data_IF_628747589803
#
_entry.id   IF_628747589803
#
_cell.length_a   1.000
_cell.length_b   1.000
_cell.length_c   1.000
_cell.angle_alpha   90.00
_cell.angle_beta   90.00
_cell.angle_gamma   90.00
#
_symmetry.space_group_name_H-M   'P 1'
#
loop_
_entity.id
_entity.type
_entity.pdbx_description
1 polymer ?
#
# COMPACT_ATOMS: atom_id res chain seq x y z
N UNK A 1 13.75 -29.65 -15.83
CA UNK A 1 13.73 -29.92 -14.65
C UNK A 1 13.69 -28.22 -13.87
N UNK A 2 12.96 -28.24 -13.14
CA UNK A 2 13.03 -26.82 -12.26
C UNK A 2 13.51 -26.53 -11.18
N UNK A 3 14.37 -25.61 -10.63
CA UNK A 3 14.95 -25.67 -9.64
C UNK A 3 14.00 -26.19 -8.27
N UNK A 4 12.42 -25.61 -8.17
CA UNK A 4 11.83 -25.97 -7.59
C UNK A 4 10.46 -26.27 -7.84
N UNK A 5 9.69 -27.26 -7.48
CA UNK A 5 8.20 -27.49 -7.87
C UNK A 5 7.48 -27.42 -6.75
N UNK A 6 6.41 -27.17 -6.61
CA UNK A 6 5.28 -27.16 -5.89
C UNK A 6 4.10 -28.52 -6.75
N UNK A 7 4.12 -29.55 -5.68
CA UNK A 7 2.91 -30.03 -6.46
C UNK A 7 1.92 -30.32 -6.18
N UNK A 8 0.81 -31.31 -6.39
CA UNK A 8 -0.76 -31.24 -6.04
C UNK A 8 -1.28 -30.60 -4.97
N UNK A 9 -1.26 -29.02 -5.54
CA UNK A 9 -1.81 -28.07 -5.35
C UNK A 9 -3.07 -27.42 -5.37
N UNK A 10 -4.46 -26.70 -4.97
CA UNK A 10 -5.32 -26.34 -5.36
C UNK A 10 -4.83 -24.81 -6.02
N UNK A 11 -4.57 -24.47 -6.77
CA UNK A 11 -4.18 -23.46 -7.73
C UNK A 11 -5.20 -22.53 -7.87
N UNK A 12 -5.01 -21.67 -6.86
CA UNK A 12 -5.81 -20.25 -7.09
C UNK A 12 -4.86 -19.26 -7.70
N UNK A 13 -6.04 -19.10 -9.21
CA UNK A 13 -4.66 -17.74 -10.20
C UNK A 13 -6.42 -16.70 -10.07
N UNK A 14 -6.09 -15.74 -9.12
CA UNK A 14 -6.44 -14.88 -8.95
C UNK A 14 -7.53 -13.49 -10.32
N UNK A 15 -6.28 -13.16 -11.01
CA UNK A 15 -6.04 -12.84 -12.33
C UNK A 15 -7.14 -13.71 -13.48
N UNK A 16 -7.41 -15.13 -13.34
CA UNK A 16 -7.91 -15.98 -14.56
C UNK A 16 -9.31 -16.18 -13.90
N UNK A 17 -9.49 -16.21 -12.62
CA UNK A 17 -10.19 -16.70 -11.44
C UNK A 17 -10.30 -18.27 -11.44
N UNK A 18 -9.33 -18.72 -11.59
CA UNK A 18 -9.41 -20.15 -12.22
C UNK A 18 -9.03 -21.03 -10.73
N UNK A 19 -9.37 -22.16 -10.09
CA UNK A 19 -8.77 -22.66 -9.08
C UNK A 19 -9.40 -24.23 -9.69
N UNK A 20 -8.23 -24.79 -9.51
CA UNK A 20 -7.89 -25.70 -10.17
C UNK A 20 -6.65 -27.26 -9.80
N UNK A 21 -6.86 -28.20 -9.64
CA UNK A 21 -5.27 -29.14 -9.44
C UNK A 21 -4.47 -28.98 -10.55
N UNK A 22 -2.85 -29.07 -9.56
CA UNK A 22 -2.05 -28.69 -10.59
C UNK A 22 -0.67 -28.41 -9.94
N UNK A 23 0.57 -28.75 -10.08
CA UNK A 23 2.01 -28.28 -10.25
C UNK A 23 2.55 -26.70 -10.87
N UNK A 24 3.64 -26.61 -9.99
CA UNK A 24 3.57 -25.10 -10.28
C UNK A 24 5.35 -25.47 -10.59
N UNK A 25 5.88 -25.09 -11.35
CA UNK A 25 7.58 -25.12 -11.67
C UNK A 25 7.90 -24.03 -11.60
N UNK A 26 9.29 -23.91 -10.83
CA UNK A 26 10.11 -22.56 -10.31
C UNK A 26 11.41 -22.87 -10.83
N UNK A 27 11.77 -21.59 -11.64
CA UNK A 27 13.48 -21.36 -11.95
C UNK A 27 13.88 -20.27 -11.76
N UNK A 28 14.99 -19.84 -10.74
CA UNK A 28 15.58 -19.08 -10.45
C UNK A 28 14.41 -18.10 -9.87
N UNK A 29 13.72 -18.67 -9.02
CA UNK A 29 12.89 -17.91 -7.98
C UNK A 29 11.75 -17.12 -8.68
N UNK A 30 11.76 -17.91 -9.78
CA UNK A 30 10.28 -17.30 -10.60
C UNK A 30 9.16 -18.27 -10.96
N UNK A 31 7.97 -18.10 -11.18
CA UNK A 31 7.12 -19.59 -11.65
C UNK A 31 7.39 -19.31 -13.61
N UNK A 32 7.98 -20.42 -13.79
CA UNK A 32 8.25 -20.86 -15.20
C UNK A 32 7.40 -21.53 -15.79
N UNK A 33 6.37 -22.40 -14.85
CA UNK A 33 5.34 -23.05 -15.42
C UNK A 33 4.19 -23.35 -14.21
N UNK A 34 2.97 -23.63 -15.13
CA UNK A 34 2.10 -24.07 -14.63
C UNK A 34 0.91 -25.37 -15.09
N UNK A 35 1.08 -26.10 -14.41
CA UNK A 35 1.12 -27.10 -15.42
C UNK A 35 -0.35 -28.62 -14.50
N UNK A 36 -1.15 -29.09 -15.36
CA UNK A 36 -2.19 -30.02 -14.66
C UNK A 36 -1.08 -31.49 -14.50
N UNK A 37 -0.02 -31.60 -15.46
CA UNK A 37 0.67 -32.59 -15.68
C UNK A 37 1.62 -32.99 -14.94
N UNK A 38 2.19 -33.58 -14.05
CA UNK A 38 3.20 -33.82 -12.99
C UNK A 38 4.70 -33.04 -13.77
N UNK A 39 5.52 -32.03 -12.62
CA UNK A 39 6.30 -31.81 -13.16
C UNK A 39 7.63 -31.96 -12.30
N UNK A 40 8.61 -31.91 -12.96
CA UNK A 40 10.41 -32.92 -12.50
C UNK A 40 11.02 -31.49 -11.95
N UNK A 41 11.70 -31.60 -10.79
CA UNK A 41 12.32 -30.25 -9.94
C UNK A 41 13.55 -30.97 -9.19
N UNK A 42 14.73 -30.40 -9.05
CA UNK A 42 15.52 -30.52 -8.40
C UNK A 42 14.99 -30.84 -6.48
N UNK A 43 13.97 -29.75 -6.25
CA UNK A 43 13.60 -30.16 -5.05
C UNK A 43 12.24 -30.20 -5.24
N UNK A 44 11.59 -30.63 -4.64
CA UNK A 44 9.59 -30.71 -4.79
C UNK A 44 8.60 -30.91 -3.08
N UNK A 45 8.20 -29.76 -3.50
CA UNK A 45 6.76 -29.22 -1.72
C UNK A 45 5.58 -29.90 -2.76
N UNK A 46 5.31 -31.15 -2.12
CA UNK A 46 3.98 -31.47 -2.18
C UNK A 46 3.02 -30.69 -0.83
N UNK A 47 2.02 -29.91 -1.90
CA UNK A 47 0.63 -29.08 -1.32
C UNK A 47 -0.21 -30.28 -0.82
N UNK A 48 -0.42 -31.38 -1.10
CA UNK A 48 -1.23 -32.41 -0.53
C UNK A 48 -2.87 -32.32 -0.61
N UNK A 49 -3.24 -31.31 -2.31
CA UNK A 49 -4.10 -30.98 -1.79
C UNK A 49 -4.77 -29.57 -1.43
N UNK A 50 -3.29 -28.98 -0.59
CA UNK A 50 -3.86 -27.61 -0.09
C UNK A 50 -4.03 -26.32 -1.23
N UNK A 51 -4.60 -25.24 -0.91
CA UNK A 51 -4.77 -24.63 -1.44
C UNK A 51 -3.47 -23.36 -1.69
N UNK A 52 -2.51 -23.38 -3.24
CA UNK A 52 -1.62 -22.84 -4.03
C UNK A 52 -2.18 -21.42 -4.01
N UNK A 53 -1.85 -19.96 -3.63
CA UNK A 53 -1.90 -18.49 -3.93
C UNK A 53 -0.90 -18.12 -4.39
N UNK A 54 -0.68 -16.97 -4.64
CA UNK A 54 -0.05 -15.92 -4.64
C UNK A 54 -0.06 -15.07 -3.42
N UNK A 55 0.81 -15.13 -2.81
CA UNK A 55 0.87 -14.15 -1.34
C UNK A 55 0.29 -12.85 -1.30
N UNK A 56 0.07 -13.17 -0.29
CA UNK A 56 -1.04 -11.83 -0.08
C UNK A 56 -0.36 -9.98 -0.35
N UNK A 57 -1.45 -8.97 -0.91
CA UNK A 57 -0.29 -8.22 -0.41
C UNK A 57 -1.63 -7.15 -0.14
N UNK A 58 -1.23 -6.79 1.89
CA UNK A 58 -1.70 -5.58 2.61
C UNK A 58 -1.50 -4.33 2.17
N UNK A 59 -2.85 -4.14 1.75
CA UNK A 59 -2.75 -2.45 1.22
C UNK A 59 -2.85 -1.22 2.34
N UNK A 60 -3.15 -1.63 3.95
CA UNK A 60 -3.24 -0.96 4.84
C UNK A 60 -2.35 -1.27 5.99
N UNK A 61 -1.11 -1.26 6.09
CA UNK A 61 -0.85 -1.86 7.27
C UNK A 61 0.91 -0.55 7.99
N UNK A 62 0.87 -0.81 9.04
CA UNK A 62 1.34 -0.30 9.78
C UNK A 62 2.68 -0.79 10.32
N UNK A 63 2.96 -1.84 9.47
CA UNK A 63 4.25 -2.97 9.43
C UNK A 63 5.47 -2.19 8.69
N UNK A 64 6.28 -1.28 9.75
CA UNK A 64 7.27 -0.26 9.26
C UNK A 64 8.36 -0.80 9.91
N UNK A 65 9.32 -1.74 9.09
CA UNK A 65 10.77 -2.00 9.36
C UNK A 65 11.03 -2.74 10.72
N UNK A 66 9.83 -3.44 10.83
CA UNK A 66 10.43 -4.47 12.05
C UNK A 66 10.45 -5.95 11.67
N UNK A 67 11.29 -6.22 11.94
CA UNK A 67 11.52 -7.88 11.39
C UNK A 67 10.24 -8.66 12.18
N UNK A 68 10.05 -8.83 13.61
CA UNK A 68 9.07 -9.39 14.63
C UNK A 68 7.86 -9.12 13.41
N UNK A 69 7.13 -7.97 12.97
CA UNK A 69 6.29 -7.63 12.49
C UNK A 69 6.16 -8.17 11.32
N UNK A 70 6.91 -8.29 10.29
CA UNK A 70 7.38 -8.58 9.01
C UNK A 70 7.43 -10.44 9.08
N UNK A 71 8.04 -11.20 10.24
CA UNK A 71 7.56 -12.82 10.49
C UNK A 71 6.20 -12.91 10.51
N UNK A 72 5.38 -12.26 11.55
CA UNK A 72 3.73 -12.24 11.84
C UNK A 72 3.11 -12.33 10.44
N UNK A 73 3.43 -11.31 9.55
CA UNK A 73 2.91 -10.85 8.36
C UNK A 73 3.33 -12.26 7.64
N UNK A 74 4.34 -12.18 7.07
CA UNK A 74 4.69 -13.70 6.39
C UNK A 74 4.04 -15.24 6.82
N UNK A 75 3.72 -15.32 8.53
CA UNK A 75 3.36 -16.70 8.91
C UNK A 75 1.86 -16.35 8.39
N UNK A 76 0.86 -15.14 8.18
CA UNK A 76 -0.24 -14.93 7.86
C UNK A 76 0.01 -14.98 6.03
N UNK A 77 0.93 -15.33 5.80
CA UNK A 77 0.60 -15.49 3.84
C UNK A 77 0.56 -14.43 3.40
N UNK A 78 0.84 -13.17 4.01
CA UNK A 78 1.29 -11.69 3.76
C UNK A 78 2.60 -11.13 2.94
N UNK A 79 3.04 -11.25 2.16
CA UNK A 79 4.26 -11.43 1.35
C UNK A 79 4.85 -9.91 0.89
N UNK A 80 3.86 -9.01 0.86
CA UNK A 80 4.26 -7.79 0.71
C UNK A 80 2.86 -6.91 1.69
N UNK A 81 3.60 -5.76 2.33
CA UNK A 81 2.69 -4.42 2.85
C UNK A 81 3.08 -3.12 2.01
N UNK A 82 2.18 -2.33 2.45
CA UNK A 82 1.85 -1.33 2.02
C UNK A 82 1.65 -0.05 3.25
N UNK A 83 2.64 0.51 3.76
CA UNK A 83 2.93 1.23 4.81
C UNK A 83 2.65 2.64 4.62
N UNK A 84 2.62 3.90 5.70
CA UNK A 84 2.15 5.37 5.52
C UNK A 84 1.12 5.56 5.14
N UNK A 85 -0.20 4.55 5.62
CA UNK A 85 -1.20 5.18 5.75
C UNK A 85 -1.66 5.78 6.80
N UNK A 86 -2.91 6.33 6.82
CA UNK A 86 -3.84 7.22 7.94
C UNK A 86 -2.44 8.35 8.06
N UNK A 87 -1.86 9.20 7.54
CA UNK A 87 -1.16 10.31 6.57
C UNK A 87 0.26 10.38 7.09
N UNK A 88 0.78 9.32 7.74
CA UNK A 88 1.65 8.46 9.34
C UNK A 88 2.81 7.70 7.95
N UNK A 89 3.91 8.58 8.12
CA UNK A 89 4.98 7.50 7.24
C UNK A 89 6.61 8.11 7.32
N UNK A 90 7.58 7.47 6.98
CA UNK A 90 8.87 8.28 6.68
C UNK A 90 8.39 9.31 6.32
N UNK A 91 10.04 10.47 6.57
CA UNK A 91 9.28 11.83 6.11
C UNK A 91 10.37 11.76 4.72
N UNK A 92 11.25 11.12 4.52
CA UNK A 92 12.55 10.47 3.24
C UNK A 92 12.18 9.30 3.18
N UNK A 93 11.44 8.74 2.15
CA UNK A 93 11.14 7.73 1.54
C UNK A 93 12.11 7.14 0.75
N UNK A 94 12.77 7.54 0.14
CA UNK A 94 14.23 7.71 -0.56
C UNK A 94 15.16 7.20 0.33
N UNK A 95 15.64 7.53 1.66
CA UNK A 95 16.34 7.01 2.87
C UNK A 95 16.07 5.74 3.30
N UNK A 96 14.46 5.55 3.52
CA UNK A 96 13.85 4.80 4.10
C UNK A 96 14.18 3.53 3.11
N UNK A 97 13.37 3.52 1.56
CA UNK A 97 13.71 2.24 1.06
C UNK A 97 15.10 1.90 1.01
N UNK A 98 15.92 2.95 0.90
CA UNK A 98 17.62 2.58 0.84
C UNK A 98 18.20 1.79 1.87
N UNK A 99 17.84 1.95 3.49
CA UNK A 99 18.19 1.31 4.66
C UNK A 99 17.16 0.18 4.29
N UNK A 100 15.95 -0.24 4.02
CA UNK A 100 14.81 -1.57 4.02
C UNK A 100 16.10 -2.21 3.39
N UNK A 101 16.24 -1.80 1.96
CA UNK A 101 17.34 -2.44 0.72
C UNK A 101 18.39 -2.81 1.34
N UNK A 102 19.37 -2.04 2.20
CA UNK A 102 20.37 -2.86 2.92
C UNK A 102 20.55 -3.93 3.83
N UNK A 103 19.16 -3.66 4.57
CA UNK A 103 19.07 -4.14 5.69
C UNK A 103 19.00 -5.66 5.54
N UNK A 104 17.42 -5.45 4.27
CA UNK A 104 17.18 -7.01 4.01
C UNK A 104 15.83 -6.72 4.78
N UNK A 105 14.58 -7.47 4.45
CA UNK A 105 13.43 -7.22 5.31
C UNK A 105 12.68 -9.00 4.81
N UNK A 106 11.95 -9.63 5.71
CA UNK A 106 11.20 -10.73 5.73
C UNK A 106 10.05 -10.85 4.66
N UNK A 107 9.54 -9.73 4.77
CA UNK A 107 8.50 -9.29 3.24
C UNK A 107 8.74 -8.21 2.44
N UNK A 108 7.87 -7.50 1.04
CA UNK A 108 8.53 -6.68 0.52
C UNK A 108 7.63 -5.88 1.34
N UNK A 109 8.05 -4.16 1.50
CA UNK A 109 7.38 -3.26 1.62
C UNK A 109 7.54 -2.09 0.35
N UNK A 110 6.41 -1.47 0.68
CA UNK A 110 6.35 -0.37 -0.06
C UNK A 110 5.91 0.53 0.87
N UNK A 111 5.46 2.29 0.04
CA UNK A 111 4.41 3.21 1.19
C UNK A 111 4.12 4.22 0.68
N UNK A 112 3.25 4.88 1.41
CA UNK A 112 2.80 6.05 0.74
C UNK A 112 3.73 6.98 1.59
N UNK A 113 3.66 8.30 0.88
CA UNK A 113 3.98 9.30 1.45
C UNK A 113 2.89 10.07 2.63
N UNK A 114 3.23 10.21 3.60
CA UNK A 114 1.89 10.80 4.67
C UNK A 114 2.04 12.42 5.18
N UNK A 115 0.67 12.34 4.56
CA UNK A 115 -0.20 14.03 4.76
C UNK A 115 0.31 14.51 6.46
N UNK A 116 -0.01 14.11 6.92
CA UNK A 116 0.25 14.18 8.53
C UNK A 116 1.78 14.49 9.16
N UNK A 117 2.22 13.34 8.27
CA UNK A 117 3.90 13.02 8.55
C UNK A 117 4.89 14.94 8.01
N UNK A 118 3.66 15.77 6.57
CA UNK A 118 4.67 16.61 5.81
C UNK A 118 3.96 17.65 6.70
N UNK A 119 3.45 17.57 7.26
CA UNK A 119 2.48 18.95 7.70
C UNK A 119 3.27 18.91 9.26
N UNK A 120 3.39 18.00 10.02
CA UNK A 120 4.70 18.01 11.39
C UNK A 120 6.25 18.49 10.72
N UNK A 121 6.15 18.09 9.87
CA UNK A 121 7.47 18.81 9.43
C UNK A 121 8.18 20.33 9.20
N UNK A 122 6.81 20.08 8.65
CA UNK A 122 6.74 21.98 8.29
C UNK A 122 6.15 22.86 10.08
N UNK A 123 6.05 22.04 10.84
CA UNK A 123 5.79 22.17 11.96
C UNK A 123 4.49 22.99 12.38
N UNK A 124 3.64 22.90 12.13
CA UNK A 124 2.25 23.09 12.34
C UNK A 124 2.00 23.04 13.57
N UNK A 125 1.71 24.03 14.54
CA UNK A 125 1.60 24.24 15.83
C UNK A 125 0.15 22.75 16.75
N UNK A 126 -0.47 22.80 15.99
CA UNK A 126 -1.94 21.72 16.31
C UNK A 126 -2.49 21.71 14.46
N UNK A 127 -3.47 20.18 14.90
CA UNK A 127 -3.86 19.60 13.55
C UNK A 127 -4.78 20.27 12.60
N UNK A 128 -5.24 21.58 13.60
CA UNK A 128 -6.45 22.52 13.33
C UNK A 128 -5.82 23.48 12.61
N UNK A 129 -4.59 23.91 12.26
CA UNK A 129 -4.21 25.13 11.81
C UNK A 129 -4.53 25.09 10.23
N UNK A 130 -4.63 25.55 9.34
CA UNK A 130 -4.97 25.99 8.14
C UNK A 130 -3.46 25.95 7.59
N UNK A 131 -3.05 25.40 6.42
CA UNK A 131 -1.63 25.40 5.55
C UNK A 131 -1.62 26.78 4.86
N UNK A 132 -0.56 27.92 4.79
CA UNK A 132 -0.44 28.48 3.67
C UNK A 132 -0.13 28.25 2.28
N UNK A 133 -0.15 29.20 1.62
CA UNK A 133 -0.08 28.61 -0.17
C UNK A 133 1.67 28.48 0.15
N UNK A 134 2.44 28.79 0.63
CA UNK A 134 4.12 28.60 0.79
C UNK A 134 3.63 27.48 1.05
N UNK A 135 3.45 27.23 2.57
CA UNK A 135 3.80 25.60 2.98
C UNK A 135 2.76 24.30 2.42
N UNK A 136 1.93 25.00 1.27
CA UNK A 136 1.04 23.64 0.37
C UNK A 136 2.04 23.26 -0.39
N UNK A 137 3.18 24.38 -1.13
CA UNK A 137 3.81 24.52 -1.96
C UNK A 137 5.15 24.05 -1.76
N UNK A 138 5.49 23.81 -0.49
CA UNK A 138 6.21 22.62 -0.12
C UNK A 138 6.39 21.90 0.23
N UNK A 139 4.62 21.47 0.50
CA UNK A 139 4.37 19.87 0.46
C UNK A 139 4.66 19.00 -0.94
N UNK A 140 3.83 19.41 -2.24
CA UNK A 140 3.95 19.53 -3.13
C UNK A 140 5.54 19.10 -3.52
N UNK A 141 6.30 19.41 -3.67
CA UNK A 141 7.74 19.30 -3.95
C UNK A 141 7.90 17.83 -2.87
N UNK A 142 7.60 17.40 -1.52
CA UNK A 142 8.08 16.39 -0.96
C UNK A 142 7.04 15.77 -1.68
N UNK A 143 5.92 15.81 -2.22
CA UNK A 143 4.89 14.61 -2.08
C UNK A 143 5.84 14.53 -4.04
N UNK A 144 6.38 15.39 -4.85
CA UNK A 144 7.12 14.72 -6.17
C UNK A 144 8.45 14.36 -6.15
N UNK A 145 8.81 14.42 -5.03
CA UNK A 145 10.33 13.99 -4.47
C UNK A 145 9.73 12.39 -4.34
N UNK A 146 9.35 12.40 -2.96
CA UNK A 146 8.91 11.13 -2.61
C UNK A 146 7.98 10.03 -3.55
N UNK A 147 7.36 10.85 -4.99
CA UNK A 147 6.55 9.75 -6.13
C UNK A 147 7.89 9.10 -6.62
N UNK A 148 9.39 10.12 -6.94
CA UNK A 148 10.21 9.76 -7.74
C UNK A 148 11.06 8.88 -7.41
N UNK A 149 11.42 8.91 -5.55
CA UNK A 149 11.56 7.65 -4.82
C UNK A 149 11.16 5.90 -4.15
N UNK A 150 10.00 6.30 -5.18
CA UNK A 150 9.29 5.38 -5.50
C UNK A 150 7.60 4.87 -4.73
N UNK A 151 7.54 6.16 -4.26
CA UNK A 151 6.10 5.90 -2.97
C UNK A 151 4.96 5.32 -3.91
N UNK A 152 3.70 4.96 -3.53
CA UNK A 152 2.89 4.50 -4.00
C UNK A 152 1.88 5.02 -4.12
N UNK A 153 1.86 6.81 -3.66
CA UNK A 153 0.89 7.48 -3.63
C UNK A 153 1.01 8.29 -2.27
N UNK A 154 0.03 9.53 -1.98
CA UNK A 154 -0.26 9.49 -0.65
C UNK A 154 -1.01 9.13 -0.17
N UNK A 155 -0.69 9.40 1.57
CA UNK A 155 -2.09 9.01 2.10
C UNK A 155 -2.10 10.36 3.25
N UNK A 156 -3.98 10.46 2.88
CA UNK A 156 -3.87 11.77 3.45
C UNK A 156 -5.19 11.15 4.60
N UNK A 157 -4.47 11.37 6.21
CA UNK A 157 -4.96 11.41 7.56
C UNK A 157 -5.92 12.28 8.33
N UNK A 158 -6.79 12.68 7.48
CA UNK A 158 -7.72 14.08 7.67
C UNK A 158 -8.86 13.71 8.66
N UNK A 159 -9.10 12.54 9.38
CA UNK A 159 -9.20 12.49 10.53
C UNK A 159 -8.27 12.92 11.75
N UNK A 160 -6.75 12.72 11.69
CA UNK A 160 -6.17 13.62 12.32
C UNK A 160 -5.08 14.99 11.92
N UNK A 161 -5.63 15.36 10.91
CA UNK A 161 -5.72 17.15 10.57
C UNK A 161 -7.01 17.51 9.54
N UNK A 162 -7.53 18.00 10.86
CA UNK A 162 -9.02 18.32 10.39
C UNK A 162 -8.93 19.81 9.96
N UNK A 163 -7.48 20.43 10.20
CA UNK A 163 -7.66 21.83 9.65
C UNK A 163 -6.85 22.15 8.12
N UNK A 164 -6.59 20.83 7.25
CA UNK A 164 -6.58 20.66 6.22
C UNK A 164 -7.49 21.32 5.59
N UNK A 165 -7.10 22.21 4.54
CA UNK A 165 -8.25 22.73 3.59
C UNK A 165 -8.21 21.91 2.21
N UNK A 166 -9.60 22.26 1.51
CA UNK A 166 -9.96 21.65 0.21
C UNK A 166 -9.09 21.43 -0.55
N UNK A 167 -8.49 22.95 -0.81
CA UNK A 167 -7.43 23.27 -1.92
C UNK A 167 -6.25 22.49 -1.56
N UNK A 168 -5.84 22.51 -0.49
CA UNK A 168 -4.32 21.31 -0.13
C UNK A 168 -4.76 19.91 -0.55
N UNK A 169 -5.76 19.59 0.06
CA UNK A 169 -6.18 17.82 -0.61
C UNK A 169 -5.64 17.72 -2.03
N UNK A 170 -6.71 18.66 -3.02
CA UNK A 170 -6.63 18.99 -4.06
C UNK A 170 -6.04 18.61 -5.02
N UNK A 171 -4.90 20.07 -4.48
CA UNK A 171 -3.49 20.12 -5.23
C UNK A 171 -2.82 19.23 -4.89
N UNK A 172 -2.41 18.61 -3.68
CA UNK A 172 -1.41 17.68 -3.21
C UNK A 172 -1.79 16.16 -4.43
N UNK A 173 -3.59 15.51 -4.28
CA UNK A 173 -3.90 14.20 -4.93
C UNK A 173 -3.71 14.97 -6.42
N UNK A 174 -4.25 15.66 -6.89
CA UNK A 174 -3.33 15.91 -8.29
C UNK A 174 -2.54 15.51 -8.88
N UNK A 175 -0.85 16.08 -8.03
CA UNK A 175 0.45 15.57 -8.07
C UNK A 175 0.25 13.91 -8.31
N UNK A 176 -0.55 13.25 -7.13
CA UNK A 176 -0.52 12.21 -7.48
C UNK A 176 -1.20 10.92 -8.40
N UNK A 177 -2.55 11.72 -8.85
CA UNK A 177 -3.51 11.39 -10.00
C UNK A 177 -2.38 11.47 -11.63
N UNK A 178 -1.74 12.76 -11.36
CA UNK A 178 -1.10 13.16 -12.76
C UNK A 178 0.27 11.92 -12.55
N UNK A 179 0.98 11.56 -11.87
CA UNK A 179 1.89 9.96 -11.37
C UNK A 179 0.84 9.10 -11.72
N UNK A 180 0.06 9.07 -11.91
CA UNK A 180 -0.70 7.53 -12.10
C UNK A 180 -0.65 6.71 -10.77
N UNK A 181 -1.06 7.36 -9.60
CA UNK A 181 -0.63 6.73 -8.29
C UNK A 181 -1.90 6.81 -7.64
N UNK A 182 -1.92 6.47 -6.25
CA UNK A 182 -3.21 6.48 -5.33
C UNK A 182 -3.11 7.32 -4.41
N UNK A 183 -4.73 8.03 -4.12
CA UNK A 183 -4.34 8.53 -2.67
C UNK A 183 -5.70 7.99 -2.07
N UNK A 184 -4.76 7.04 -0.85
CA UNK A 184 -5.35 6.81 0.23
C UNK A 184 -5.70 7.86 1.22
N UNK A 185 -7.29 7.52 1.63
CA UNK A 185 -7.74 8.13 2.83
C UNK A 185 -8.45 7.65 3.89
N UNK A 186 -7.67 8.05 5.26
CA UNK A 186 -8.79 7.94 6.18
C UNK A 186 -9.02 9.26 6.32
N UNK A 187 -10.69 9.28 5.93
CA UNK A 187 -11.95 10.19 6.22
C UNK A 187 -11.63 11.03 7.39
N UNK A 188 -12.03 12.79 7.27
CA UNK A 188 -12.54 13.03 8.47
C UNK A 188 -14.06 12.93 8.87
N UNK A 189 -13.99 12.74 10.39
CA UNK A 189 -14.88 12.10 11.25
C UNK A 189 -15.48 13.16 11.90
N UNK A 190 -16.61 13.22 11.37
CA UNK A 190 -17.91 14.50 11.77
C UNK A 190 -19.02 13.83 12.08
N UNK A 191 -19.25 12.70 12.32
CA UNK A 191 -20.30 11.75 12.62
C UNK A 191 -20.49 10.68 12.43
N UNK A 192 -20.74 9.83 13.02
CA UNK A 192 -20.98 7.91 12.77
C UNK A 192 -21.91 7.96 11.65
N UNK A 193 -22.49 8.76 11.60
CA UNK A 193 -23.75 8.54 10.09
C UNK A 193 -23.46 9.57 9.12
N UNK A 194 -22.41 10.04 8.87
CA UNK A 194 -22.33 11.03 8.11
C UNK A 194 -21.82 10.49 6.57
N UNK A 195 -22.10 10.84 5.73
CA UNK A 195 -21.18 10.07 4.27
C UNK A 195 -20.79 11.38 3.60
N UNK A 196 -20.86 13.04 4.23
CA UNK A 196 -20.30 13.71 3.62
C UNK A 196 -18.54 13.69 3.86
N UNK A 197 -18.14 12.77 4.41
CA UNK A 197 -16.80 12.48 4.33
C UNK A 197 -16.31 11.39 3.58
N UNK A 198 -17.48 10.72 2.87
CA UNK A 198 -16.92 9.86 1.63
C UNK A 198 -17.32 10.33 0.73
N UNK A 199 -18.36 11.61 0.86
CA UNK A 199 -18.59 12.43 -1.04
C UNK A 199 -16.88 13.51 -1.06
N UNK A 200 -16.60 13.64 -0.23
CA UNK A 200 -15.19 14.45 0.56
C UNK A 200 -14.27 13.41 -0.80
N UNK A 201 -13.54 12.18 -0.57
CA UNK A 201 -12.72 11.07 -1.03
C UNK A 201 -13.65 11.01 -2.89
N UNK A 202 -15.02 10.97 -2.82
CA UNK A 202 -15.38 10.62 -4.36
C UNK A 202 -15.16 12.51 -5.00
N UNK A 203 -15.24 13.49 -4.43
CA UNK A 203 -15.13 14.41 -5.45
C UNK A 203 -13.42 14.65 -5.24
N UNK A 204 -12.63 14.24 -4.60
CA UNK A 204 -10.92 13.93 -4.76
C UNK A 204 -10.85 13.08 -6.33
N UNK A 205 -11.52 12.09 -6.09
CA UNK A 205 -11.62 11.20 -7.25
C UNK A 205 -12.09 12.06 -8.48
N UNK A 206 -13.22 12.83 -8.62
CA UNK A 206 -13.95 13.01 -9.65
C UNK A 206 -13.20 14.38 -10.78
N UNK A 207 -12.36 15.40 -9.28
CA UNK A 207 -11.90 16.47 -9.46
C UNK A 207 -10.54 16.12 -10.38
N UNK A 208 -9.76 15.26 -9.25
CA UNK A 208 -8.25 15.09 -9.97
C UNK A 208 -8.33 13.90 -10.71
N UNK A 209 -9.05 13.32 -11.26
CA UNK A 209 -8.93 11.65 -11.79
C UNK A 209 -8.00 10.54 -10.89
N UNK A 210 -7.46 10.40 -9.42
CA UNK A 210 -6.97 10.14 -9.04
C UNK A 210 -7.80 8.72 -8.87
N UNK A 211 -7.28 7.67 -8.65
CA UNK A 211 -7.67 6.45 -7.63
C UNK A 211 -7.80 6.36 -6.16
N UNK A 212 -8.44 6.60 -5.64
CA UNK A 212 -8.37 6.60 -4.57
C UNK A 212 -9.18 5.37 -3.61
N UNK A 213 -8.61 5.40 -2.54
CA UNK A 213 -8.98 4.39 -0.99
C UNK A 213 -9.18 4.92 0.03
N UNK A 214 -10.37 4.17 0.43
CA UNK A 214 -10.67 4.22 1.79
C UNK A 214 -10.40 3.56 2.87
N UNK A 215 -9.61 4.22 4.00
CA UNK A 215 -8.93 3.30 5.21
C UNK A 215 -10.30 2.83 5.78
N UNK A 216 -9.92 1.98 6.12
CA UNK A 216 -10.71 0.96 7.58
C UNK A 216 -12.30 1.39 7.33
N UNK A 217 -12.77 1.05 5.84
CA UNK A 217 -14.35 1.41 5.70
C UNK A 217 -15.52 1.07 6.70
N UNK A 218 -15.60 -0.86 6.67
CA UNK A 218 -15.67 -1.02 7.53
C UNK A 218 -16.11 -0.93 8.71
N UNK A 219 -15.17 -0.15 9.72
CA UNK A 219 -15.31 0.17 10.63
C UNK A 219 -15.85 1.64 11.05
N UNK A 220 -15.80 2.58 9.78
CA UNK A 220 -16.84 4.00 9.99
C UNK A 220 -17.84 3.83 9.31
N UNK A 221 -18.37 2.94 8.46
CA UNK A 221 -19.35 3.28 7.86
C UNK A 221 -20.42 1.44 7.50
N UNK A 222 -19.79 0.71 8.15
CA UNK A 222 -20.25 -0.64 8.61
C UNK A 222 -21.13 -0.23 9.49
#
# INVERSE_FOLDING_TARGET
MFDQVISNGLLANPSTKILQMGHIGINQGKIAAISGEPLSGKSTFDAKGQVVSPGFIDIHSHVSGSDYSGELSARQGITTTIGGNCGGSPFDLGVFFAEQNEKGFVIHQASFIGHSTLRRELGFATPYDPATPEQVKIMEEHVRKALADGACGISLGLAYMPGSSEEEVMRLSQIVADAGRVVSVDTRLKSIHDLDSLREVVEISRRTGARTQVSHFVYQYG
#
